data_IF_611670525231
#
_entry.id   IF_611670525231
#
_cell.length_a   1.000
_cell.length_b   1.000
_cell.length_c   1.000
_cell.angle_alpha   90.00
_cell.angle_beta   90.00
_cell.angle_gamma   90.00
#
_symmetry.space_group_name_H-M   'P 1'
#
loop_
_entity.id
_entity.type
_entity.pdbx_description
1 polymer ?
#
# COMPACT_ATOMS: atom_id res chain seq x y z
N UNK A 1 -19.35 61.80 -11.65
CA UNK A 1 -20.37 61.89 -11.80
C UNK A 1 -20.57 61.32 -10.35
N UNK A 2 -21.14 62.05 -9.52
CA UNK A 2 -22.29 61.18 -8.11
C UNK A 2 -22.83 60.05 -7.60
N UNK A 3 -22.29 59.34 -6.49
CA UNK A 3 -22.83 59.39 -5.78
C UNK A 3 -24.12 58.54 -5.60
N UNK A 4 -24.55 57.65 -4.25
CA UNK A 4 -24.38 57.81 -2.95
C UNK A 4 -24.91 56.32 -2.22
N UNK A 5 -24.32 55.74 -1.46
CA UNK A 5 -24.36 55.44 -0.42
C UNK A 5 -26.24 55.56 0.30
N UNK A 6 -26.13 54.87 1.39
CA UNK A 6 -27.16 54.46 2.30
C UNK A 6 -26.56 53.15 2.90
N UNK A 7 -26.40 53.59 4.33
CA UNK A 7 -26.19 52.26 5.21
C UNK A 7 -27.48 52.62 6.14
N UNK A 8 -27.95 51.05 6.56
CA UNK A 8 -28.48 50.99 8.21
C UNK A 8 -28.36 50.06 8.95
N UNK A 9 -27.83 50.24 10.22
CA UNK A 9 -27.56 49.52 11.27
C UNK A 9 -29.57 49.40 12.10
N UNK A 10 -28.70 48.38 13.29
CA UNK A 10 -29.49 48.44 14.27
C UNK A 10 -30.09 46.74 14.46
N UNK A 11 -29.85 46.46 15.43
CA UNK A 11 -29.94 46.22 16.81
C UNK A 11 -30.06 45.18 17.64
N UNK A 12 -29.27 44.92 18.71
CA UNK A 12 -29.47 44.06 19.74
C UNK A 12 -30.64 44.00 20.56
N UNK A 13 -30.69 42.31 20.75
CA UNK A 13 -31.40 42.23 21.84
C UNK A 13 -31.28 41.25 22.82
N UNK A 14 -31.00 41.25 24.53
CA UNK A 14 -30.27 40.43 25.00
C UNK A 14 -31.70 40.24 25.87
N UNK A 15 -31.64 39.07 26.48
CA UNK A 15 -31.99 38.43 27.58
C UNK A 15 -32.50 36.83 27.42
N UNK A 16 -32.41 36.14 28.19
CA UNK A 16 -31.98 35.65 29.68
C UNK A 16 -32.14 34.63 30.72
N UNK A 17 -31.24 34.66 31.08
CA UNK A 17 -30.96 33.23 32.18
C UNK A 17 -32.16 32.79 33.17
N UNK A 18 -32.45 31.65 32.91
CA UNK A 18 -33.51 30.94 34.26
C UNK A 18 -32.53 29.71 34.48
N UNK A 19 -31.82 29.50 35.37
CA UNK A 19 -31.33 28.21 36.54
C UNK A 19 -32.54 27.53 36.72
N UNK A 20 -32.60 26.68 37.21
CA UNK A 20 -33.18 25.18 38.53
C UNK A 20 -32.34 24.29 38.56
N UNK A 21 -31.78 24.53 39.88
CA UNK A 21 -32.11 23.93 41.31
C UNK A 21 -32.67 22.01 41.40
N UNK A 22 -31.53 21.78 42.20
CA UNK A 22 -31.08 20.24 42.59
C UNK A 22 -32.31 20.19 42.99
N UNK A 23 -32.94 18.36 43.38
CA UNK A 23 -33.63 18.23 44.66
C UNK A 23 -32.52 16.41 45.01
N UNK A 24 -32.19 16.82 46.00
CA UNK A 24 -31.42 16.00 46.71
C UNK A 24 -33.02 15.09 47.88
N UNK A 25 -32.84 13.73 47.62
CA UNK A 25 -33.83 12.83 48.57
C UNK A 25 -33.32 12.16 49.19
N UNK A 26 -32.94 12.29 50.28
CA UNK A 26 -32.12 10.90 51.45
C UNK A 26 -33.19 10.23 52.08
N UNK A 27 -32.94 9.10 51.45
CA UNK A 27 -34.10 8.01 52.54
C UNK A 27 -32.86 7.10 53.20
N UNK A 28 -32.90 7.16 54.39
CA UNK A 28 -32.59 6.36 55.54
C UNK A 28 -33.45 5.26 56.17
N UNK A 29 -33.21 4.06 56.21
CA UNK A 29 -34.29 3.16 56.91
C UNK A 29 -32.78 2.31 57.66
N UNK A 30 -33.12 1.94 58.56
CA UNK A 30 -32.31 1.28 59.62
C UNK A 30 -32.58 -0.57 59.59
N UNK A 31 -31.38 -0.95 59.69
CA UNK A 31 -31.14 -2.31 60.96
C UNK A 31 -32.26 -3.46 60.79
N UNK A 32 -31.54 -4.66 60.55
CA UNK A 32 -31.66 -5.50 60.70
C UNK A 32 -30.65 -6.96 60.93
N UNK A 33 -29.94 -7.20 61.64
CA UNK A 33 -28.62 -8.39 62.15
C UNK A 33 -29.23 -9.72 61.93
N UNK A 34 -29.38 -10.38 61.32
CA UNK A 34 -28.62 -11.81 61.46
C UNK A 34 -27.66 -12.23 60.95
N UNK A 35 -26.81 -12.67 61.63
CA UNK A 35 -25.15 -13.44 61.92
C UNK A 35 -25.58 -15.41 61.34
N UNK A 36 -24.98 -15.10 60.23
CA UNK A 36 -25.08 -16.68 60.06
C UNK A 36 -23.76 -16.82 59.26
N UNK A 37 -22.43 -17.70 59.59
CA UNK A 37 -20.91 -17.61 58.88
C UNK A 37 -21.41 -18.82 58.49
N UNK A 38 -20.92 -18.80 56.71
CA UNK A 38 -20.51 -19.51 56.05
C UNK A 38 -19.79 -18.62 55.51
N UNK A 39 -18.59 -19.46 55.68
CA UNK A 39 -17.01 -19.39 54.54
C UNK A 39 -17.46 -20.27 53.77
N UNK A 40 -17.41 -19.37 52.69
CA UNK A 40 -17.35 -20.09 51.32
C UNK A 40 -16.39 -19.19 50.58
N UNK A 41 -15.05 -19.49 50.49
CA UNK A 41 -13.81 -19.19 49.42
C UNK A 41 -14.72 -18.86 48.20
N UNK A 42 -14.38 -17.72 47.60
CA UNK A 42 -14.62 -17.71 46.37
C UNK A 42 -13.95 -18.76 45.01
N UNK A 43 -14.51 -19.29 44.09
CA UNK A 43 -13.52 -19.93 43.41
C UNK A 43 -12.57 -18.77 42.73
N UNK A 44 -10.97 -19.24 43.04
CA UNK A 44 -10.20 -18.76 42.62
C UNK A 44 -10.58 -18.55 41.11
N UNK A 45 -10.77 -17.26 40.30
CA UNK A 45 -10.83 -17.08 38.83
C UNK A 45 -9.28 -17.14 38.52
N UNK A 46 -8.67 -17.83 38.10
CA UNK A 46 -7.67 -18.18 37.50
C UNK A 46 -7.92 -18.34 36.28
N UNK A 47 -7.40 -16.53 35.88
CA UNK A 47 -7.61 -16.18 34.68
C UNK A 47 -5.99 -16.91 34.19
N UNK A 48 -6.09 -17.57 33.29
CA UNK A 48 -5.24 -18.01 32.69
C UNK A 48 -5.15 -17.39 31.36
N UNK A 49 -4.35 -15.88 31.55
CA UNK A 49 -3.74 -14.85 31.05
C UNK A 49 -2.83 -16.05 30.18
N UNK A 50 -3.08 -16.88 29.17
CA UNK A 50 -2.86 -17.61 27.91
C UNK A 50 -1.76 -16.44 27.38
N UNK A 51 -0.45 -16.01 27.94
CA UNK A 51 0.81 -15.35 27.39
C UNK A 51 1.02 -16.16 26.61
N UNK A 52 0.29 -15.75 24.33
CA UNK A 52 0.38 -16.12 23.96
C UNK A 52 1.64 -16.04 23.79
N UNK A 53 2.86 -16.97 23.46
CA UNK A 53 4.48 -17.24 23.64
C UNK A 53 4.85 -16.14 22.11
N UNK A 54 5.99 -15.74 21.98
CA UNK A 54 5.95 -14.91 21.26
C UNK A 54 6.25 -15.87 20.19
N UNK A 55 5.91 -15.49 18.49
CA UNK A 55 6.92 -16.01 17.55
C UNK A 55 8.07 -16.41 17.79
N UNK A 56 9.09 -17.29 16.99
CA UNK A 56 9.90 -17.94 17.08
C UNK A 56 10.57 -16.65 16.08
N UNK A 57 11.82 -16.21 16.31
CA UNK A 57 12.95 -15.85 15.11
C UNK A 57 12.92 -16.21 14.44
N UNK A 58 12.66 -15.86 12.94
CA UNK A 58 13.01 -16.41 11.64
C UNK A 58 14.38 -16.20 11.30
N UNK A 59 15.40 -17.30 11.56
CA UNK A 59 16.55 -17.43 10.90
C UNK A 59 16.93 -16.88 9.21
N UNK A 60 16.00 -17.49 8.52
CA UNK A 60 16.09 -17.34 7.23
C UNK A 60 16.08 -15.75 6.53
N UNK A 61 14.94 -14.78 7.34
CA UNK A 61 14.39 -13.95 7.43
C UNK A 61 16.13 -12.59 8.20
N UNK A 62 16.36 -12.97 9.20
CA UNK A 62 17.63 -12.72 9.82
C UNK A 62 19.29 -12.73 8.93
N UNK A 63 19.17 -13.93 8.31
CA UNK A 63 20.06 -14.34 7.59
C UNK A 63 20.03 -13.15 6.32
N UNK A 64 18.95 -12.92 5.97
CA UNK A 64 18.91 -12.45 4.38
C UNK A 64 19.02 -11.13 5.27
N UNK A 65 18.69 -10.35 5.94
CA UNK A 65 18.99 -8.77 6.58
C UNK A 65 20.18 -8.85 6.09
N UNK A 66 20.87 -9.53 7.37
CA UNK A 66 22.51 -9.36 7.02
C UNK A 66 23.01 -9.04 6.13
N UNK A 67 22.48 -10.07 5.31
CA UNK A 67 23.22 -10.19 3.93
C UNK A 67 23.11 -9.10 3.02
N UNK A 68 21.95 -8.26 3.18
CA UNK A 68 21.29 -7.20 2.06
C UNK A 68 22.63 -6.00 3.17
N UNK A 69 22.64 -5.85 4.41
CA UNK A 69 23.17 -5.03 5.13
C UNK A 69 25.09 -4.82 5.07
N UNK A 70 25.22 -6.08 4.94
CA UNK A 70 26.50 -6.32 3.94
C UNK A 70 27.63 -5.87 2.83
N UNK A 71 26.12 -6.22 1.49
CA UNK A 71 26.22 -5.25 0.32
C UNK A 71 25.84 -4.32 0.37
N UNK A 72 25.55 -3.14 1.25
CA UNK A 72 25.74 -1.92 1.81
C UNK A 72 23.82 -1.14 1.82
N UNK A 73 23.10 -2.11 1.69
CA UNK A 73 21.69 -1.92 2.19
C UNK A 73 21.62 -0.74 3.29
N UNK A 74 21.07 0.19 3.51
CA UNK A 74 20.88 1.14 4.51
C UNK A 74 19.72 0.37 5.62
N UNK A 75 19.02 -0.43 5.55
CA UNK A 75 18.28 -0.67 6.31
C UNK A 75 17.34 -1.90 5.69
N UNK A 76 17.13 -2.97 6.34
CA UNK A 76 15.81 -3.92 6.32
C UNK A 76 14.62 -4.33 7.20
N UNK A 77 13.73 -3.84 6.97
CA UNK A 77 12.22 -4.13 8.16
C UNK A 77 11.47 -5.57 7.71
N UNK A 78 11.49 -6.03 8.82
CA UNK A 78 10.34 -7.37 8.42
C UNK A 78 8.87 -7.16 9.76
N UNK A 79 7.97 -7.71 9.59
CA UNK A 79 7.17 -7.96 10.08
C UNK A 79 6.53 -9.72 9.72
N UNK A 80 5.89 -10.24 10.78
CA UNK A 80 5.17 -11.59 10.50
C UNK A 80 4.16 -12.03 11.36
N UNK A 81 3.21 -11.99 10.91
CA UNK A 81 2.05 -12.53 11.84
C UNK A 81 1.69 -13.91 11.19
N UNK A 82 1.09 -14.24 12.74
CA UNK A 82 0.72 -15.89 12.92
C UNK A 82 -0.84 -15.76 13.52
N UNK A 83 -1.56 -16.06 13.43
CA UNK A 83 -2.66 -15.84 13.83
C UNK A 83 -2.67 -15.24 15.46
N UNK A 84 -2.60 -14.01 15.03
CA UNK A 84 -2.33 -12.85 15.72
C UNK A 84 -1.41 -12.79 17.03
N UNK A 85 -0.10 -13.45 16.93
CA UNK A 85 1.30 -13.35 17.15
C UNK A 85 1.62 -12.93 16.29
N UNK A 86 2.72 -11.63 16.66
CA UNK A 86 3.29 -11.05 16.01
C UNK A 86 5.17 -11.34 16.03
N UNK A 87 5.85 -11.25 15.33
CA UNK A 87 7.36 -11.23 15.18
C UNK A 87 7.81 -10.06 14.63
N UNK A 88 8.85 -8.93 15.15
CA UNK A 88 8.79 -7.98 13.57
C UNK A 88 9.80 -7.45 13.78
N UNK A 89 11.38 -7.10 13.13
CA UNK A 89 12.26 -7.11 13.18
C UNK A 89 12.82 -5.86 12.72
N UNK A 90 14.07 -4.90 12.64
CA UNK A 90 14.87 -4.19 12.06
C UNK A 90 15.97 -4.24 12.11
N UNK A 91 16.77 -3.97 11.00
CA UNK A 91 18.25 -4.11 10.97
C UNK A 91 18.78 -2.87 10.51
N UNK A 92 20.08 -2.24 10.57
CA UNK A 92 20.52 -1.26 9.83
C UNK A 92 20.12 0.48 10.81
N UNK A 93 20.27 1.28 9.57
CA UNK A 93 20.07 2.84 9.97
C UNK A 93 18.66 2.86 9.18
N UNK A 94 17.99 3.82 9.92
CA UNK A 94 16.96 4.73 9.16
C UNK A 94 17.53 5.87 8.16
N UNK A 95 18.56 6.53 8.80
CA UNK A 95 19.43 7.05 7.90
C UNK A 95 20.95 6.88 8.40
N UNK A 96 21.49 6.49 7.17
CA UNK A 96 23.19 6.30 7.26
C UNK A 96 24.36 7.68 6.70
N UNK A 97 23.87 8.40 6.69
CA UNK A 97 24.33 9.78 7.04
C UNK A 97 24.16 10.68 8.41
N UNK A 98 23.29 10.07 9.39
CA UNK A 98 23.00 10.55 10.77
C UNK A 98 23.44 8.89 11.55
N UNK A 99 23.52 7.83 10.99
CA UNK A 99 23.23 6.63 11.85
C UNK A 99 22.11 6.89 12.90
N UNK A 100 21.14 7.01 13.00
CA UNK A 100 20.10 6.88 13.35
C UNK A 100 19.19 5.37 13.36
N UNK A 101 19.13 4.49 14.45
CA UNK A 101 18.55 3.70 14.22
C UNK A 101 17.53 3.18 13.61
N UNK A 102 16.86 2.46 12.42
CA UNK A 102 15.77 2.36 11.57
C UNK A 102 15.04 0.96 12.96
N UNK A 103 13.28 1.85 12.92
CA UNK A 103 12.35 0.89 13.64
C UNK A 103 11.68 0.15 12.35
N UNK A 104 10.78 -1.02 13.07
CA UNK A 104 10.24 -1.64 12.32
C UNK A 104 8.90 -0.77 12.01
N UNK A 105 8.28 0.59 12.75
CA UNK A 105 7.49 1.57 12.68
C UNK A 105 7.73 2.62 11.13
N UNK A 106 9.00 2.40 10.80
CA UNK A 106 9.62 3.75 9.83
C UNK A 106 8.93 3.28 8.33
N UNK A 107 8.58 4.08 7.62
CA UNK A 107 7.87 4.37 6.34
C UNK A 107 9.22 3.76 5.43
N UNK A 108 8.09 2.94 4.31
CA UNK A 108 8.93 2.54 2.95
C UNK A 108 8.05 2.73 2.23
N UNK A 109 8.82 2.91 0.99
CA UNK A 109 7.87 3.05 -0.01
C UNK A 109 8.00 1.60 -0.77
N UNK A 110 6.15 1.30 -0.79
CA UNK A 110 5.70 -0.19 -1.06
C UNK A 110 5.74 -0.26 -2.37
N UNK A 111 6.41 0.41 -3.46
CA UNK A 111 6.57 -0.48 -5.26
C UNK A 111 5.22 -1.05 -5.47
N UNK A 112 5.21 -2.02 -6.32
CA UNK A 112 4.37 -2.58 -6.67
C UNK A 112 2.91 -2.70 -5.98
N UNK A 113 3.15 -3.07 -4.50
CA UNK A 113 1.98 -3.32 -3.60
C UNK A 113 0.72 -2.19 -3.66
N UNK A 114 1.36 -0.88 -4.42
CA UNK A 114 0.00 0.37 -4.75
C UNK A 114 -0.82 -0.37 -5.38
N UNK A 115 -0.65 -0.95 -6.58
CA UNK A 115 -1.08 -1.59 -7.49
C UNK A 115 -2.39 -2.73 -6.95
N UNK A 116 -1.82 -3.50 -6.10
CA UNK A 116 -2.96 -4.32 -4.96
C UNK A 116 -3.87 -3.39 -4.49
N UNK A 117 -3.79 -1.75 -4.19
CA UNK A 117 -4.83 -1.02 -3.27
C UNK A 117 -5.51 -0.40 -4.89
N UNK A 118 -4.64 -0.18 -5.20
CA UNK A 118 -5.36 0.87 -6.77
C UNK A 118 -6.69 -0.49 -7.18
N UNK A 119 -6.11 -1.95 -7.50
CA UNK A 119 -7.05 -2.75 -7.94
C UNK A 119 -8.26 -3.00 -6.95
N UNK A 120 -8.47 -2.67 -5.66
CA UNK A 120 -9.42 -2.60 -4.55
C UNK A 120 -10.42 -1.60 -5.14
N UNK A 121 -9.86 -0.71 -5.33
CA UNK A 121 -10.63 0.78 -5.74
C UNK A 121 -11.65 0.89 -6.68
N UNK A 122 -10.96 -0.02 -7.70
CA UNK A 122 -11.23 -0.40 -9.00
C UNK A 122 -12.51 -1.14 -9.08
N UNK A 123 -12.19 -2.44 -8.00
CA UNK A 123 -12.95 -3.33 -8.01
C UNK A 123 -14.59 -3.56 -6.88
N UNK A 124 -14.57 -2.24 -6.18
CA UNK A 124 -15.35 -1.42 -5.45
C UNK A 124 -15.84 -0.95 -6.33
N UNK A 125 -15.54 0.00 -7.52
CA UNK A 125 -16.25 0.57 -8.72
C UNK A 125 -17.38 -1.26 -9.50
N UNK A 126 -16.69 -1.71 -9.34
CA UNK A 126 -17.11 -2.59 -9.58
C UNK A 126 -18.53 -3.50 -9.30
N UNK A 127 -18.01 -3.67 -7.90
CA UNK A 127 -19.47 -4.34 -7.20
C UNK A 127 -20.30 -3.01 -6.95
N UNK A 128 -20.06 -1.38 -7.31
CA UNK A 128 -21.07 -0.73 -7.02
C UNK A 128 -21.64 -0.45 -8.31
N UNK A 129 -21.52 -1.71 -9.29
CA UNK A 129 -21.77 -1.32 -10.50
C UNK A 129 -22.00 -0.06 -11.36
N UNK A 130 -20.87 0.31 -10.91
CA UNK A 130 -20.12 1.72 -11.90
C UNK A 130 -18.91 1.92 -13.02
N UNK A 131 -18.56 0.52 -13.31
CA UNK A 131 -18.01 -0.35 -14.19
C UNK A 131 -17.97 -1.46 -14.27
N UNK A 132 -18.01 -2.29 -15.44
CA UNK A 132 -17.21 -3.54 -15.77
C UNK A 132 -16.13 -3.88 -16.17
N UNK A 133 -15.79 -5.04 -15.70
CA UNK A 133 -14.72 -5.63 -16.18
C UNK A 133 -13.97 -6.03 -17.22
N UNK A 134 -15.40 -6.40 -18.22
CA UNK A 134 -14.78 -6.30 -19.94
C UNK A 134 -15.53 -5.33 -20.24
N UNK A 135 -15.56 -3.99 -20.12
CA UNK A 135 -16.21 -2.98 -20.58
C UNK A 135 -14.51 -2.50 -20.72
N UNK A 136 -14.64 -1.38 -22.42
CA UNK A 136 -13.76 -0.49 -23.17
C UNK A 136 -13.20 0.40 -22.06
N UNK A 137 -12.06 0.53 -21.63
CA UNK A 137 -11.42 1.59 -21.11
C UNK A 137 -12.04 3.14 -21.71
N UNK A 138 -11.81 2.91 -22.87
CA UNK A 138 -12.74 4.35 -23.47
C UNK A 138 -14.31 5.08 -22.88
N UNK A 139 -14.90 3.80 -22.53
CA UNK A 139 -16.26 4.30 -22.09
C UNK A 139 -16.40 5.25 -21.18
N UNK A 140 -15.08 4.83 -19.95
CA UNK A 140 -14.56 5.69 -19.00
C UNK A 140 -13.70 6.92 -19.38
N UNK A 141 -12.83 6.60 -19.64
CA UNK A 141 -11.78 7.53 -20.14
C UNK A 141 -11.43 7.37 -21.98
N UNK A 142 -12.13 8.22 -22.65
CA UNK A 142 -12.11 8.67 -23.67
C UNK A 142 -11.10 9.08 -24.59
N UNK A 143 -10.19 9.74 -23.40
CA UNK A 143 -8.61 10.43 -24.11
C UNK A 143 -7.27 9.18 -24.09
N UNK A 144 -8.08 8.09 -23.25
CA UNK A 144 -6.95 6.76 -23.64
C UNK A 144 -6.72 6.76 -25.10
N UNK A 145 -7.52 6.42 -26.10
CA UNK A 145 -7.09 5.75 -27.34
C UNK A 145 -6.37 6.71 -28.09
N UNK A 146 -6.33 8.35 -27.71
CA UNK A 146 -5.42 9.50 -28.52
C UNK A 146 -3.95 9.11 -27.67
N UNK A 147 -4.06 9.20 -26.16
CA UNK A 147 -3.13 9.24 -25.48
C UNK A 147 -1.47 7.97 -25.66
N UNK A 148 -2.51 6.79 -25.82
CA UNK A 148 -1.67 5.44 -26.22
C UNK A 148 -1.97 4.94 -27.69
N UNK A 149 -2.50 5.04 -28.40
CA UNK A 149 -2.74 4.47 -29.51
C UNK A 149 -2.68 3.06 -29.88
N UNK A 150 -3.97 2.71 -29.46
CA UNK A 150 -3.95 0.88 -29.03
C UNK A 150 -4.46 0.41 -30.06
N UNK A 151 -3.50 -1.06 -30.79
CA UNK A 151 -3.96 -1.77 -31.72
C UNK A 151 -5.40 -2.09 -31.95
N UNK A 152 -6.05 -2.65 -30.65
CA UNK A 152 -7.75 -2.79 -30.49
C UNK A 152 -8.35 -2.35 -28.72
N UNK A 153 -9.08 -2.80 -28.82
CA UNK A 153 -9.80 -2.22 -27.45
C UNK A 153 -9.25 -3.04 -26.59
N UNK A 154 -8.87 -2.21 -25.16
CA UNK A 154 -8.48 -2.57 -24.07
C UNK A 154 -9.63 -2.59 -22.87
N UNK A 155 -9.98 -3.57 -22.24
CA UNK A 155 -10.76 -3.91 -21.30
C UNK A 155 -10.32 -3.39 -19.61
N UNK A 156 -10.93 -3.04 -18.50
CA UNK A 156 -10.66 -2.84 -17.53
C UNK A 156 -9.47 -3.94 -16.96
N UNK A 157 -10.09 -5.54 -17.27
CA UNK A 157 -9.81 -6.38 -16.96
C UNK A 157 -8.46 -6.74 -17.33
N UNK A 158 -8.23 -6.00 -18.44
CA UNK A 158 -6.96 -6.35 -19.12
C UNK A 158 -5.87 -5.50 -18.73
N UNK A 159 -6.49 -4.15 -18.29
CA UNK A 159 -5.21 -3.38 -17.64
C UNK A 159 -4.72 -3.95 -15.94
N UNK A 160 -6.15 -4.17 -15.29
CA UNK A 160 -5.67 -4.74 -13.81
C UNK A 160 -4.90 -6.35 -13.84
N UNK A 161 -4.49 -7.30 -15.16
CA UNK A 161 -3.97 -7.98 -14.90
C UNK A 161 -2.59 -8.35 -16.09
N UNK A 162 -2.49 -6.88 -16.56
CA UNK A 162 -1.04 -6.69 -17.45
C UNK A 162 -1.24 -7.63 -18.88
N UNK A 163 -2.65 -7.42 -19.16
CA UNK A 163 -2.65 -8.45 -20.80
C UNK A 163 -2.78 -7.50 -21.58
N UNK A 164 -2.92 -6.04 -21.17
CA UNK A 164 -3.57 -5.00 -22.06
C UNK A 164 -2.45 -5.15 -23.38
N UNK A 165 -1.41 -5.39 -23.29
CA UNK A 165 -0.07 -5.24 -24.10
C UNK A 165 0.62 -3.79 -23.89
N UNK A 166 -0.44 -2.19 -22.87
CA UNK A 166 0.28 -1.55 -22.97
C UNK A 166 2.05 -1.16 -22.86
N UNK A 167 2.30 -0.47 -23.59
CA UNK A 167 3.71 -0.09 -23.29
C UNK A 167 4.23 0.35 -22.22
N UNK A 168 5.20 0.42 -21.46
CA UNK A 168 6.09 1.17 -19.75
C UNK A 168 6.38 2.48 -20.62
N UNK A 169 5.92 3.62 -19.81
CA UNK A 169 6.86 4.74 -19.99
C UNK A 169 8.25 4.81 -19.92
N UNK A 170 9.09 4.17 -18.66
CA UNK A 170 10.11 4.34 -18.26
C UNK A 170 11.47 4.97 -19.48
N UNK A 171 11.52 3.63 -20.22
CA UNK A 171 12.62 3.79 -21.32
C UNK A 171 12.40 4.61 -22.24
N UNK A 172 11.09 5.32 -22.49
CA UNK A 172 10.97 6.69 -23.16
C UNK A 172 11.00 7.64 -22.85
N UNK A 173 10.94 7.73 -21.25
CA UNK A 173 10.93 8.68 -20.48
C UNK A 173 12.82 9.33 -20.57
N UNK A 174 13.20 7.65 -20.15
CA UNK A 174 14.87 8.27 -20.36
C UNK A 174 15.42 8.60 -21.64
N UNK A 175 14.88 8.04 -22.57
CA UNK A 175 15.48 8.78 -23.96
C UNK A 175 15.11 10.20 -24.17
N UNK A 176 14.15 10.54 -24.01
CA UNK A 176 13.59 11.84 -23.94
C UNK A 176 14.21 13.08 -22.88
N UNK A 177 14.61 12.38 -21.37
CA UNK A 177 15.31 13.72 -20.90
C UNK A 177 16.32 12.95 -19.89
N UNK A 178 17.90 13.66 -19.84
CA UNK A 178 19.01 12.47 -18.87
C UNK A 178 17.77 12.28 -17.67
N UNK A 179 18.78 11.29 -17.12
CA UNK A 179 18.53 10.85 -16.12
C UNK A 179 17.62 11.43 -14.63
N UNK A 180 18.67 12.23 -14.48
CA UNK A 180 18.42 13.53 -13.06
C UNK A 180 16.97 14.48 -13.49
N UNK A 181 16.62 14.71 -14.42
CA UNK A 181 15.51 15.69 -15.13
C UNK A 181 14.32 14.49 -15.07
N UNK A 182 15.12 13.50 -15.80
CA UNK A 182 13.85 11.90 -15.54
C UNK A 182 13.03 11.62 -14.37
N UNK A 183 13.83 11.74 -13.61
CA UNK A 183 13.63 11.78 -11.83
C UNK A 183 12.87 12.78 -10.63
N UNK A 184 13.37 14.18 -11.39
CA UNK A 184 12.80 15.55 -11.29
C UNK A 184 11.70 15.73 -11.46
N UNK A 185 11.34 15.12 -12.81
CA UNK A 185 10.08 15.70 -13.85
C UNK A 185 9.03 15.03 -12.75
N UNK A 186 7.56 15.20 -12.34
CA UNK A 186 6.63 15.21 -12.04
C UNK A 186 5.47 14.67 -13.45
N UNK A 187 5.46 13.48 -13.67
CA UNK A 187 4.57 13.56 -14.82
C UNK A 187 2.78 13.28 -14.15
N UNK A 188 2.10 14.12 -15.27
CA UNK A 188 0.72 14.11 -14.66
C UNK A 188 0.41 12.28 -15.24
N UNK A 189 -0.67 11.88 -14.98
CA UNK A 189 -1.12 10.49 -15.59
C UNK A 189 -1.08 10.65 -17.40
N UNK A 190 -1.63 11.72 -17.71
CA UNK A 190 -1.94 11.62 -18.94
C UNK A 190 -0.61 12.44 -19.90
N UNK A 191 0.33 12.62 -19.04
CA UNK A 191 2.01 12.66 -19.80
C UNK A 191 2.73 11.36 -19.83
N UNK A 192 2.25 10.41 -18.48
CA UNK A 192 2.86 9.15 -18.45
C UNK A 192 2.57 7.93 -19.38
N UNK A 193 0.97 8.28 -19.30
CA UNK A 193 0.54 7.37 -20.69
C UNK A 193 0.82 7.98 -22.38
N UNK A 194 1.05 8.89 -22.53
CA UNK A 194 1.13 9.99 -23.78
C UNK A 194 2.94 9.20 -23.94
N UNK A 195 3.39 9.27 -23.27
CA UNK A 195 5.46 8.28 -23.15
C UNK A 195 5.05 7.38 -23.18
N UNK A 196 4.16 6.81 -22.52
CA UNK A 196 4.15 4.97 -23.00
C UNK A 196 3.21 5.01 -24.33
N UNK A 197 2.55 5.95 -24.84
CA UNK A 197 2.12 5.85 -25.98
C UNK A 197 2.58 6.22 -27.59
N UNK A 198 3.91 6.82 -26.82
CA UNK A 198 5.39 6.94 -27.60
C UNK A 198 5.94 5.84 -27.71
N UNK A 199 6.07 4.74 -27.22
CA UNK A 199 6.66 3.49 -27.55
C UNK A 199 6.02 2.25 -28.41
N UNK A 200 6.20 1.85 -29.53
CA UNK A 200 5.40 0.96 -30.29
C UNK A 200 5.18 -0.02 -29.46
N UNK A 201 3.48 -0.60 -29.87
CA UNK A 201 2.97 -1.17 -29.36
C UNK A 201 2.98 -2.32 -30.29
N UNK A 202 3.28 -3.85 -29.86
CA UNK A 202 3.72 -4.90 -30.81
C UNK A 202 2.50 -6.18 -30.60
N UNK A 203 1.81 -6.13 -31.90
CA UNK A 203 0.73 -7.07 -31.63
C UNK A 203 1.02 -8.11 -31.07
N UNK A 204 2.23 -8.47 -31.31
CA UNK A 204 2.60 -10.03 -30.26
C UNK A 204 2.41 -10.01 -28.48
N UNK A 205 2.11 -8.80 -28.05
CA UNK A 205 2.15 -8.61 -26.88
C UNK A 205 0.59 -8.13 -26.57
N UNK A 206 -0.36 -8.01 -27.38
CA UNK A 206 -1.48 -7.78 -27.04
C UNK A 206 -2.37 -9.22 -26.84
N UNK A 207 -2.71 -8.72 -25.86
CA UNK A 207 -3.75 -9.88 -24.95
C UNK A 207 -2.43 -10.69 -23.86
N UNK A 208 -1.62 -10.67 -23.85
CA UNK A 208 -0.71 -11.70 -23.51
C UNK A 208 0.12 -10.67 -22.29
N UNK A 209 0.25 -11.62 -20.87
CA UNK A 209 1.06 -11.29 -19.72
C UNK A 209 2.26 -9.79 -20.46
N UNK A 210 2.03 -8.71 -20.14
CA UNK A 210 2.96 -7.99 -20.13
C UNK A 210 3.48 -6.89 -18.87
N UNK A 211 3.66 -6.74 -18.25
CA UNK A 211 3.82 -6.19 -16.83
C UNK A 211 4.06 -4.46 -17.19
N UNK A 212 3.03 -3.28 -17.03
CA UNK A 212 3.44 -1.92 -17.24
C UNK A 212 2.67 -1.01 -16.67
N UNK A 213 3.43 -0.47 -15.55
CA UNK A 213 3.08 0.56 -14.97
C UNK A 213 1.81 1.75 -15.80
N UNK A 214 1.56 1.78 -16.75
CA UNK A 214 0.99 2.90 -17.80
C UNK A 214 -0.54 1.96 -17.55
N UNK A 215 -0.66 0.51 -17.11
CA UNK A 215 -2.11 -0.19 -16.93
C UNK A 215 -1.87 0.67 -15.55
N UNK A 216 -2.05 0.96 -14.75
CA UNK A 216 -2.29 1.50 -13.46
C UNK A 216 -2.33 2.89 -13.08
N UNK A 217 -1.96 3.76 -14.14
CA UNK A 217 -2.10 4.99 -14.11
C UNK A 217 -3.00 5.08 -15.12
N UNK A 218 -3.64 4.44 -16.28
CA UNK A 218 -5.21 4.73 -16.76
C UNK A 218 -6.47 4.19 -15.81
N UNK A 219 -6.07 3.35 -15.02
CA UNK A 219 -7.30 2.79 -14.05
C UNK A 219 -6.66 4.12 -13.17
N UNK A 220 -6.14 4.79 -12.76
CA UNK A 220 -6.45 5.85 -11.83
C UNK A 220 -7.00 6.97 -12.08
N UNK A 221 -6.73 7.47 -13.61
CA UNK A 221 -7.74 8.22 -14.39
C UNK A 221 -9.00 7.86 -14.23
N UNK A 222 -9.39 6.64 -14.52
CA UNK A 222 -10.82 6.33 -14.42
C UNK A 222 -11.64 6.63 -13.40
N UNK A 223 -10.61 5.93 -12.04
CA UNK A 223 -11.00 5.65 -10.79
C UNK A 223 -10.96 7.34 -10.02
N UNK A 224 -9.90 8.04 -10.76
CA UNK A 224 -10.23 9.90 -10.29
C UNK A 224 -11.48 9.98 -10.86
N UNK A 225 -12.13 9.74 -12.37
CA UNK A 225 -12.98 10.58 -12.87
C UNK A 225 -14.72 9.73 -12.47
N UNK A 226 -14.34 9.05 -11.86
CA UNK A 226 -15.83 8.13 -11.01
C UNK A 226 -15.70 8.33 -10.22
N UNK A 227 -14.94 8.43 -9.17
CA UNK A 227 -14.97 9.46 -7.12
C UNK A 227 -14.89 10.99 -7.69
N UNK A 228 -15.21 11.51 -8.53
CA UNK A 228 -14.66 12.88 -8.80
C UNK A 228 -13.85 13.49 -7.89
N UNK A 229 -12.41 12.74 -7.21
CA UNK A 229 -11.24 13.24 -6.49
C UNK A 229 -9.88 12.72 -6.73
N UNK A 230 -8.78 12.75 -6.58
CA UNK A 230 -7.44 12.31 -6.95
C UNK A 230 -7.77 10.82 -6.23
N UNK A 231 -6.66 10.38 -6.94
CA UNK A 231 -6.39 8.70 -6.26
C UNK A 231 -6.00 8.50 -5.32
N UNK A 232 -5.41 9.38 -4.31
CA UNK A 232 -4.99 9.36 -2.84
C UNK A 232 -6.06 9.39 -1.72
N UNK A 233 -6.75 10.10 -2.32
CA UNK A 233 -7.82 10.30 -1.39
C UNK A 233 -9.16 9.08 -1.34
N UNK A 234 -9.35 8.82 -2.60
CA UNK A 234 -9.72 7.07 -3.16
C UNK A 234 -9.28 6.16 -2.12
N UNK A 235 -8.04 6.32 -2.56
CA UNK A 235 -6.73 5.17 -1.04
C UNK A 235 -7.16 5.02 -0.15
N UNK A 236 -7.09 6.45 0.24
CA UNK A 236 -7.14 6.91 1.80
C UNK A 236 -8.91 6.46 2.64
N UNK A 237 -9.84 6.78 1.69
CA UNK A 237 -11.41 6.96 1.99
C UNK A 237 -12.03 5.45 1.97
N UNK A 238 -11.22 4.17 0.73
CA UNK A 238 -11.59 3.09 0.74
C UNK A 238 -10.78 1.82 1.20
N UNK A 239 -9.40 2.72 1.77
CA UNK A 239 -8.92 1.27 2.42
C UNK A 239 -8.15 1.82 4.17
N UNK A 240 -7.84 2.96 3.73
CA UNK A 240 -6.49 3.30 4.91
C UNK A 240 -6.80 3.87 6.21
N UNK A 241 -8.04 4.44 6.49
CA UNK A 241 -9.06 5.15 7.09
C UNK A 241 -9.56 3.58 7.76
N UNK A 242 -10.69 3.16 6.71
CA UNK A 242 -11.69 2.13 7.42
C UNK A 242 -10.17 1.04 8.01
N UNK A 243 -9.40 0.67 7.74
CA UNK A 243 -8.50 -0.38 8.51
C UNK A 243 -7.36 0.22 9.27
N UNK A 244 -7.44 1.64 9.57
CA UNK A 244 -6.91 2.67 10.55
C UNK A 244 -4.96 2.26 10.11
N UNK A 245 -4.93 2.09 8.91
CA UNK A 245 -3.54 2.41 8.44
C UNK A 245 -3.20 3.98 8.49
N UNK A 246 -2.85 4.21 9.45
CA UNK A 246 -2.42 5.22 10.11
C UNK A 246 -1.23 6.07 9.40
N UNK A 247 -0.18 5.44 9.01
CA UNK A 247 0.97 5.83 8.46
C UNK A 247 1.38 5.31 6.87
N UNK A 248 -0.13 5.23 6.30
CA UNK A 248 0.09 5.07 4.94
C UNK A 248 -0.88 5.85 4.11
N UNK A 249 -0.02 6.23 3.17
CA UNK A 249 -0.65 7.55 2.10
C UNK A 249 -0.31 7.24 0.83
N UNK A 250 -1.25 8.01 0.13
CA UNK A 250 -0.56 8.17 -1.81
C UNK A 250 -0.05 9.36 -1.75
N UNK A 251 1.19 9.96 -1.99
CA UNK A 251 1.82 11.48 -1.95
C UNK A 251 0.85 12.12 -3.07
N UNK A 252 -0.10 13.11 -2.89
CA UNK A 252 -0.40 13.60 -4.08
C UNK A 252 0.09 15.11 -4.54
N UNK A 253 0.97 15.28 -3.12
CA UNK A 253 2.30 16.65 -2.98
C UNK A 253 3.07 15.65 -2.08
N UNK A 254 4.16 16.19 -2.20
CA UNK A 254 5.43 15.69 -1.39
C UNK A 254 4.79 15.40 -0.04
N UNK A 255 4.68 14.22 -0.08
CA UNK A 255 4.80 14.02 2.00
C UNK A 255 5.72 14.92 2.38
N UNK A 256 6.20 16.36 3.12
CA UNK A 256 6.78 16.85 3.49
C UNK A 256 7.56 16.38 4.41
N UNK A 257 7.06 15.18 5.41
CA UNK A 257 7.81 14.72 6.56
C UNK A 257 7.81 13.44 5.86
N UNK A 258 9.23 13.21 5.68
CA UNK A 258 10.20 11.93 5.35
C UNK A 258 10.99 11.46 6.63
N UNK A 259 10.54 12.74 7.69
CA UNK A 259 11.24 12.08 8.99
C UNK A 259 11.51 10.54 9.32
N UNK A 260 10.20 9.82 9.07
CA UNK A 260 9.87 8.82 9.95
C UNK A 260 10.19 7.52 8.66
N UNK A 261 11.02 8.42 7.60
CA UNK A 261 10.51 7.39 6.45
C UNK A 261 12.21 6.78 6.54
N UNK A 262 13.08 5.18 6.07
CA UNK A 262 13.81 4.97 6.24
C UNK A 262 14.69 5.19 4.73
N UNK A 263 15.69 6.30 4.82
CA UNK A 263 16.61 6.91 3.75
C UNK A 263 17.07 6.11 2.95
N UNK A 264 16.96 6.17 1.56
CA UNK A 264 16.97 5.33 0.20
C UNK A 264 18.20 6.45 -0.52
N UNK A 265 19.61 5.47 -0.95
CA UNK A 265 20.33 6.72 -1.38
C UNK A 265 21.00 5.96 -2.40
N UNK A 266 20.97 6.88 -3.73
CA UNK A 266 21.31 6.26 -5.20
C UNK A 266 22.65 7.26 -5.93
N UNK A 267 23.25 6.64 -6.86
CA UNK A 267 24.04 7.15 -7.34
C UNK A 267 23.37 8.04 -8.76
N UNK A 268 22.93 8.63 -9.57
CA UNK A 268 22.41 9.41 -10.49
C UNK A 268 23.54 10.44 -10.88
N UNK A 269 24.20 10.04 -12.14
CA UNK A 269 24.91 10.90 -12.72
C UNK A 269 26.34 11.22 -12.63
N UNK A 270 26.96 10.46 -11.01
CA UNK A 270 27.62 10.79 -10.38
C UNK A 270 27.51 11.13 -8.98
N UNK A 271 26.37 11.83 -8.75
CA UNK A 271 25.81 12.47 -7.97
C UNK A 271 25.10 11.41 -6.81
N UNK A 272 25.71 11.51 -5.28
CA UNK A 272 25.12 10.85 -4.68
C UNK A 272 23.46 11.58 -4.58
N UNK A 273 22.65 10.94 -4.23
CA UNK A 273 21.02 11.61 -4.41
C UNK A 273 20.38 11.02 -3.00
N UNK A 274 19.92 11.44 -2.10
CA UNK A 274 18.62 11.22 -1.54
C UNK A 274 17.35 10.61 -1.82
N UNK A 275 17.01 9.59 -2.41
CA UNK A 275 15.69 9.47 -3.06
C UNK A 275 14.57 9.02 -2.31
N UNK A 276 14.73 9.32 -0.99
CA UNK A 276 13.75 9.09 0.17
C UNK A 276 13.23 10.90 0.33
N UNK A 277 14.11 11.68 -0.29
CA UNK A 277 13.56 13.24 0.06
C UNK A 277 11.86 13.32 -0.82
N UNK A 278 11.38 14.26 -0.22
CA UNK A 278 9.63 14.48 -1.13
C UNK A 278 9.53 14.87 -2.55
N UNK A 279 11.03 15.52 -3.17
CA UNK A 279 10.82 16.08 -4.72
C UNK A 279 11.14 14.37 -5.01
N UNK A 280 11.81 13.50 -4.84
CA UNK A 280 11.94 12.46 -5.31
C UNK A 280 10.82 11.26 -5.28
N UNK A 281 9.80 11.69 -3.97
CA UNK A 281 9.18 10.35 -4.09
C UNK A 281 7.47 10.87 -4.79
N UNK A 282 7.59 9.90 -6.14
CA UNK A 282 6.27 10.37 -6.93
C UNK A 282 5.35 9.80 -6.35
N UNK A 283 3.91 10.70 -6.59
CA UNK A 283 2.53 10.10 -6.15
C UNK A 283 2.06 8.85 -7.31
N UNK A 284 2.91 7.99 -7.62
CA UNK A 284 2.71 7.39 -8.51
C UNK A 284 1.71 6.11 -8.35
N UNK A 285 0.00 5.84 -9.11
CA UNK A 285 -0.55 4.72 -9.03
C UNK A 285 -0.17 4.29 -8.81
N UNK A 286 1.18 3.72 -9.58
CA UNK A 286 1.49 2.33 -9.65
C UNK A 286 2.68 1.85 -8.67
N UNK A 287 3.39 2.46 -7.66
CA UNK A 287 4.13 2.31 -6.71
C UNK A 287 4.62 3.30 -5.81
N UNK A 288 3.88 4.57 -6.00
CA UNK A 288 3.87 5.46 -4.60
C UNK A 288 3.22 5.54 -3.43
N UNK A 289 2.67 4.54 -3.16
CA UNK A 289 2.33 4.29 -1.41
C UNK A 289 3.51 4.27 -1.01
N UNK A 290 3.63 4.88 0.49
CA UNK A 290 4.13 5.12 1.49
C UNK A 290 3.57 4.64 2.50
N UNK A 291 4.39 3.57 3.19
CA UNK A 291 3.56 2.70 4.11
C UNK A 291 4.47 1.83 5.78
N UNK A 292 4.05 1.55 6.13
CA UNK A 292 4.64 0.28 6.96
C UNK A 292 5.09 -1.24 6.65
N UNK A 293 5.36 -1.96 7.31
CA UNK A 293 4.84 -3.09 7.00
C UNK A 293 4.08 -3.49 7.56
N UNK A 294 4.01 -3.20 8.58
CA UNK A 294 2.65 -3.72 9.60
C UNK A 294 1.19 -2.83 8.94
N UNK A 295 1.25 -1.73 8.59
CA UNK A 295 -0.05 -1.34 7.38
C UNK A 295 -0.23 -2.02 6.65
N UNK A 296 0.76 -2.65 5.59
CA UNK A 296 0.83 -3.64 4.66
C UNK A 296 0.33 -4.80 5.04
N UNK A 297 0.93 -5.43 6.26
CA UNK A 297 0.44 -6.89 6.78
C UNK A 297 -1.22 -6.78 7.05
N UNK A 298 -1.79 -5.33 7.30
CA UNK A 298 -3.03 -4.74 7.52
C UNK A 298 -4.44 -4.92 6.84
N UNK A 299 -3.25 -4.39 5.60
CA UNK A 299 -4.35 -4.39 4.12
C UNK A 299 -4.49 -5.94 3.85
N UNK A 300 -3.66 -6.97 3.05
CA UNK A 300 -3.67 -7.96 2.81
C UNK A 300 -4.36 -9.42 3.54
N UNK A 301 -4.47 -8.77 5.00
CA UNK A 301 -4.91 -9.73 6.05
C UNK A 301 -6.34 -9.34 6.13
N UNK A 302 -6.70 -8.14 5.87
CA UNK A 302 -8.15 -7.32 5.54
C UNK A 302 -9.07 -7.70 4.15
N UNK A 303 -7.95 -7.78 2.97
CA UNK A 303 -8.49 -8.33 1.48
C UNK A 303 -9.07 -9.35 1.86
N UNK A 304 -7.68 -10.56 2.30
CA UNK A 304 -8.31 -11.66 2.11
C UNK A 304 -9.45 -12.46 3.24
N UNK A 305 -9.19 -11.86 4.05
CA UNK A 305 -10.81 -11.87 5.26
C UNK A 305 -11.81 -11.01 4.60
N UNK A 306 -12.13 -10.87 3.49
CA UNK A 306 -13.39 -10.29 2.31
C UNK A 306 -14.07 -8.70 3.19
N UNK A 307 -13.14 -7.90 4.01
CA UNK A 307 -12.90 -6.48 4.98
C UNK A 307 -13.51 -5.37 3.86
N UNK A 308 -12.70 -5.78 2.72
CA UNK A 308 -12.80 -4.79 1.67
C UNK A 308 -13.36 -5.08 0.28
N UNK A 309 -14.04 -6.32 -0.15
CA UNK A 309 -14.31 -6.65 -1.26
C UNK A 309 -15.30 -8.03 -0.93
N UNK A 310 -16.22 -8.06 -2.00
CA UNK A 310 -17.01 -8.96 -1.67
C UNK A 310 -16.70 -10.62 -1.67
N UNK A 311 -17.19 -11.83 -1.19
CA UNK A 311 -16.41 -12.86 -1.79
C UNK A 311 -16.75 -13.01 -3.25
N UNK A 312 -17.37 -13.01 -3.72
CA UNK A 312 -17.80 -12.70 -5.62
C UNK A 312 -16.31 -12.33 -6.02
N UNK A 313 -16.02 -11.30 -5.76
CA UNK A 313 -15.22 -9.98 -6.68
C UNK A 313 -13.56 -10.32 -5.85
N UNK A 314 -13.52 -10.55 -4.38
CA UNK A 314 -12.08 -11.17 -4.51
C UNK A 314 -11.84 -12.49 -4.93
N UNK A 315 -12.67 -13.54 -5.33
CA UNK A 315 -12.46 -14.39 -5.99
C UNK A 315 -11.97 -14.19 -7.28
N UNK A 316 -12.63 -13.30 -8.53
CA UNK A 316 -12.38 -12.70 -9.53
C UNK A 316 -10.97 -11.86 -9.02
N UNK A 317 -10.80 -11.68 -8.64
CA UNK A 317 -9.39 -10.88 -8.31
C UNK A 317 -8.52 -11.95 -8.15
N UNK A 318 -8.75 -13.11 -6.97
CA UNK A 318 -7.48 -13.99 -7.35
C UNK A 318 -7.71 -14.86 -8.41
N UNK A 319 -8.91 -15.25 -9.21
CA UNK A 319 -8.18 -15.49 -10.81
C UNK A 319 -7.17 -14.60 -11.57
N UNK A 320 -6.79 -16.06 -11.90
CA UNK A 320 -5.35 -16.10 -12.51
C UNK A 320 -5.57 -15.85 -13.64
N UNK A 321 -4.83 -15.16 -14.44
CA UNK A 321 -5.07 -14.83 -16.24
C UNK A 321 -3.79 -15.28 -16.89
N UNK A 322 -2.42 -15.43 -16.42
CA UNK A 322 -1.22 -15.78 -16.59
C UNK A 322 -0.01 -15.85 -15.88
N UNK A 323 0.61 -17.23 -15.87
CA UNK A 323 1.67 -17.39 -14.78
C UNK A 323 1.15 -16.98 -13.40
N UNK A 324 1.40 -15.94 -12.26
CA UNK A 324 0.89 -16.27 -10.73
C UNK A 324 -0.22 -14.70 -10.82
N UNK A 325 -0.66 -14.43 -12.14
CA UNK A 325 -0.99 -12.85 -11.64
C UNK A 325 -2.63 -13.06 -12.12
N UNK A 326 -3.49 -12.22 -10.86
CA UNK A 326 -4.80 -11.69 -11.08
C UNK A 326 -5.30 -10.42 -11.38
N UNK A 327 -5.87 -9.85 -10.52
CA UNK A 327 -6.49 -8.33 -10.89
C UNK A 327 -5.46 -8.11 -9.72
N UNK A 328 -4.32 -7.34 -10.25
CA UNK A 328 -3.47 -6.36 -9.18
C UNK A 328 -2.86 -7.64 -7.76
N UNK A 329 -3.07 -8.65 -8.04
CA UNK A 329 -2.30 -9.80 -7.09
C UNK A 329 -1.93 -10.46 -7.52
N UNK A 330 -0.85 -11.27 -7.07
CA UNK A 330 0.02 -12.16 -7.32
C UNK A 330 0.30 -13.19 -6.39
N UNK A 331 0.07 -14.85 -6.94
CA UNK A 331 0.04 -15.96 -6.06
C UNK A 331 1.11 -16.98 -6.21
N UNK A 332 1.25 -17.38 -5.10
CA UNK A 332 2.84 -18.43 -4.86
C UNK A 332 1.83 -20.03 -3.55
N UNK A 333 2.85 -20.95 -3.85
CA UNK A 333 2.08 -22.25 -3.09
C UNK A 333 2.80 -21.57 -2.11
N UNK A 334 1.54 -22.24 -1.05
CA UNK A 334 1.64 -22.27 0.34
C UNK A 334 1.96 -23.61 0.96
N UNK A 335 2.84 -24.18 1.05
CA UNK A 335 3.69 -25.66 1.17
C UNK A 335 2.77 -25.86 2.89
N UNK A 336 2.57 -25.15 3.70
CA UNK A 336 2.33 -25.61 4.75
C UNK A 336 1.06 -25.99 4.88
N UNK A 337 -0.58 -25.65 4.28
CA UNK A 337 -1.71 -25.88 3.37
C UNK A 337 -2.19 -26.95 1.99
N UNK A 338 -0.67 -26.45 1.49
CA UNK A 338 -1.09 -26.93 0.10
C UNK A 338 -2.33 -26.15 -0.45
N UNK A 339 -2.55 -24.87 -0.54
CA UNK A 339 -3.11 -23.92 -0.62
C UNK A 339 -2.03 -22.70 -1.42
N UNK A 340 -2.39 -21.60 -0.76
CA UNK A 340 -1.61 -20.57 -1.81
C UNK A 340 -1.33 -18.84 -0.45
N UNK A 341 -0.12 -18.60 -1.10
CA UNK A 341 -0.16 -17.27 -0.19
C UNK A 341 -0.82 -16.18 -1.63
N UNK A 342 -1.41 -15.16 -0.78
CA UNK A 342 -1.59 -13.93 -2.10
C UNK A 342 -1.02 -12.51 -1.72
N UNK A 343 -0.56 -12.08 -2.31
CA UNK A 343 0.08 -10.69 -2.13
C UNK A 343 1.08 -10.23 -3.38
N UNK A 344 1.58 -8.93 -3.11
CA UNK A 344 2.48 -8.30 -4.21
C UNK A 344 3.57 -8.02 -3.78
N UNK A 345 4.18 -7.62 -4.63
CA UNK A 345 5.79 -6.99 -4.52
C UNK A 345 6.33 -6.24 -5.68
N UNK A 346 6.91 -5.44 -5.73
CA UNK A 346 7.63 -4.13 -6.17
C UNK A 346 9.00 -3.93 -6.27
N UNK A 347 9.71 -3.03 -6.39
CA UNK A 347 10.83 -2.18 -6.55
C UNK A 347 11.38 -1.25 -7.36
N UNK A 348 11.03 -0.05 -6.55
CA UNK A 348 11.98 1.26 -7.20
C UNK A 348 13.30 1.47 -6.33
N UNK A 349 13.00 2.54 -5.19
CA UNK A 349 13.99 2.90 -4.35
C UNK A 349 14.03 1.81 -2.92
N UNK A 350 12.87 0.94 -2.86
CA UNK A 350 13.14 0.08 -2.50
C UNK A 350 12.67 -1.12 -2.36
N UNK A 351 12.65 -2.23 -2.74
CA UNK A 351 12.66 -4.13 -2.67
C UNK A 351 11.24 -4.32 -1.54
N UNK A 352 9.98 -4.25 -1.64
CA UNK A 352 9.23 -4.31 -0.84
C UNK A 352 8.30 -5.52 -1.23
N UNK A 353 8.20 -6.61 -0.35
CA UNK A 353 7.10 -7.90 -1.01
C UNK A 353 6.43 -7.85 0.24
N UNK A 354 5.11 -8.53 -0.39
CA UNK A 354 3.50 -9.09 1.22
C UNK A 354 3.32 -9.90 0.86
N UNK A 355 2.88 -11.22 1.70
CA UNK A 355 2.69 -12.46 1.47
C UNK A 355 1.30 -12.78 2.17
N UNK A 356 0.45 -13.21 2.03
CA UNK A 356 -0.84 -13.39 3.40
C UNK A 356 -1.50 -14.57 2.64
N UNK A 357 -1.89 -15.95 3.89
CA UNK A 357 -2.55 -17.17 3.47
C UNK A 357 -4.03 -16.37 3.03
N UNK A 358 -4.63 -17.48 2.39
CA UNK A 358 -6.01 -17.36 1.41
C UNK A 358 -6.65 -16.97 2.55
N UNK A 359 -6.70 -16.99 3.86
CA UNK A 359 -7.81 -16.61 5.19
C UNK A 359 -7.06 -15.82 5.92
N UNK A 360 -6.11 -15.17 5.07
CA UNK A 360 -5.49 -13.66 5.96
C UNK A 360 -4.45 -14.36 7.29
N UNK A 361 -4.57 -15.38 7.77
CA UNK A 361 -4.21 -15.80 9.18
C UNK A 361 -2.58 -15.44 9.25
N UNK A 362 -1.98 -15.87 8.45
CA UNK A 362 -0.41 -15.49 8.52
C UNK A 362 -0.25 -14.91 7.24
N UNK A 363 0.58 -13.88 7.61
CA UNK A 363 1.07 -12.69 6.84
C UNK A 363 2.75 -12.59 6.84
N UNK A 364 3.30 -12.33 6.14
CA UNK A 364 4.83 -11.73 6.17
C UNK A 364 4.64 -10.12 5.30
N UNK A 365 5.24 -9.26 5.64
CA UNK A 365 5.88 -7.87 4.99
C UNK A 365 7.55 -7.44 5.37
N UNK A 366 7.91 -7.57 3.82
CA UNK A 366 10.02 -7.31 4.20
C UNK A 366 9.65 -5.97 3.60
N UNK A 367 11.29 -5.76 3.44
CA UNK A 367 11.20 -4.27 2.81
C UNK A 367 12.67 -3.97 3.27
N UNK A 368 13.97 -3.84 2.24
CA UNK A 368 14.82 -3.01 2.19
C UNK A 368 15.14 -1.53 1.11
N UNK A 369 16.02 -1.09 1.64
CA UNK A 369 16.61 0.33 0.85
C UNK A 369 17.78 -0.36 0.04
N UNK A 370 17.61 -0.31 -1.46
CA UNK A 370 18.50 -0.71 -1.95
C UNK A 370 20.14 0.06 -1.40
N UNK A 371 21.31 -0.71 -1.86
CA UNK A 371 22.81 -0.53 -1.66
C UNK A 371 22.99 0.88 -2.81
N UNK A 372 23.38 1.92 -2.03
CA UNK A 372 23.66 3.10 -2.56
C UNK A 372 24.91 3.21 -3.71
N UNK A 373 25.71 1.69 -3.21
CA UNK A 373 26.90 1.33 -4.42
C UNK A 373 27.25 0.85 -5.19
N UNK A 374 25.75 0.45 -6.05
CA UNK A 374 25.73 -0.54 -7.08
C UNK A 374 25.24 0.69 -8.43
N UNK A 375 25.36 1.05 -9.18
CA UNK A 375 25.48 2.18 -10.70
C UNK A 375 24.31 0.74 -11.26
N UNK A 376 22.94 1.04 -10.34
CA UNK A 376 21.57 0.35 -10.89
C UNK A 376 21.19 1.47 -11.90
N UNK A 377 20.98 0.45 -12.88
CA UNK A 377 20.14 1.11 -13.97
C UNK A 377 18.64 0.42 -13.60
N UNK A 378 17.81 2.06 -13.39
CA UNK A 378 16.12 1.34 -13.61
C UNK A 378 15.99 0.79 -14.89
N UNK A 379 16.14 -0.62 -14.59
CA UNK A 379 15.77 -1.66 -15.36
C UNK A 379 14.10 -2.08 -15.55
N UNK A 380 13.72 -2.14 -14.33
CA UNK A 380 12.31 -2.81 -14.51
C UNK A 380 11.98 -2.14 -12.91
N UNK A 381 10.88 -1.83 -13.33
CA UNK A 381 10.02 -1.67 -12.13
C UNK A 381 9.04 -2.55 -11.05
N UNK A 382 8.85 -3.90 -12.10
CA UNK A 382 8.15 -4.79 -11.56
C UNK A 382 9.19 -5.68 -10.94
N UNK A 383 10.56 -5.36 -10.78
CA UNK A 383 11.39 -6.34 -10.01
C UNK A 383 11.94 -7.09 -10.91
N UNK A 384 11.72 -8.10 -11.92
CA UNK A 384 11.94 -8.46 -12.69
C UNK A 384 13.39 -7.98 -13.09
N UNK A 385 14.36 -9.34 -13.24
CA UNK A 385 15.83 -8.84 -13.50
C UNK A 385 16.57 -8.35 -12.09
N UNK A 386 15.92 -7.87 -11.28
CA UNK A 386 16.92 -7.52 -9.78
C UNK A 386 16.96 -8.81 -9.01
N UNK A 387 18.38 -9.48 -9.21
CA UNK A 387 18.91 -10.26 -8.36
C UNK A 387 18.04 -10.15 -6.57
N UNK A 388 18.45 -9.60 -6.44
CA UNK A 388 17.72 -8.85 -4.51
C UNK A 388 16.46 -9.14 -4.44
N UNK A 389 15.74 -8.17 -5.29
CA UNK A 389 14.20 -8.84 -5.34
C UNK A 389 13.79 -10.00 -5.07
N UNK A 390 14.40 -10.40 -7.09
CA UNK A 390 14.09 -12.08 -6.73
C UNK A 390 14.33 -12.55 -4.72
N UNK A 391 16.03 -12.48 -4.36
CA UNK A 391 16.19 -13.10 -3.41
C UNK A 391 14.97 -13.02 -2.07
N UNK A 392 14.73 -11.53 -1.96
CA UNK A 392 13.77 -11.42 -0.46
C UNK A 392 12.30 -11.84 -1.12
N UNK A 393 12.26 -12.10 -1.79
CA UNK A 393 10.69 -13.24 -2.72
C UNK A 393 10.89 -14.24 -1.91
N UNK A 394 11.55 -14.89 -2.81
CA UNK A 394 12.35 -16.85 -2.10
C UNK A 394 12.49 -16.56 -0.06
N UNK A 395 13.08 -15.61 -0.03
CA UNK A 395 13.03 -15.66 1.41
C UNK A 395 11.71 -15.21 2.25
N UNK A 396 10.91 -14.59 1.50
CA UNK A 396 9.42 -14.21 2.12
C UNK A 396 8.48 -15.73 2.11
N UNK A 397 8.39 -16.65 0.65
CA UNK A 397 8.08 -17.89 1.26
C UNK A 397 8.98 -18.42 1.64
N UNK A 398 10.17 -18.61 2.01
CA UNK A 398 10.68 -20.11 2.75
C UNK A 398 10.39 -19.12 4.44
N UNK A 399 10.59 -18.17 4.71
CA UNK A 399 9.82 -17.76 6.21
C UNK A 399 8.68 -18.35 6.21
N UNK A 400 7.84 -18.34 5.35
CA UNK A 400 5.87 -17.99 5.82
C UNK A 400 6.00 -19.63 5.65
N UNK A 401 6.77 -20.66 4.91
CA UNK A 401 6.72 -22.19 4.67
C UNK A 401 7.39 -22.83 6.13
N UNK A 402 8.34 -22.04 6.34
CA UNK A 402 8.93 -22.25 7.99
C UNK A 402 7.74 -22.11 9.10
N UNK A 403 7.04 -21.57 8.99
CA UNK A 403 6.03 -21.33 10.09
C UNK A 403 4.86 -22.46 9.83
N UNK A 404 4.69 -23.31 9.58
CA UNK A 404 3.68 -24.42 9.88
C UNK A 404 3.76 -25.23 11.26
#
# INVERSE_FOLDING_TARGET
>A
MKAARASRTSRVSRTSRRARAAVVLALTLASGACTYPLTAEPPSSTSSSDSQAALPESPVADFFAHEMLNRGAPAVVVQIKVRGREWSQAYGSQDVETGEPVAVTDRIQAGGITQSMVAVSVLKLVQEGKLGLEDPVTEYFPEFEQLVHPPGPVTIRSLLNHSSGLPDAPDAILKALPTKQAIDTRFSIEDYLRMAGSVPWTHANFQLFRYSDANYFALAAIVQKLRGRPIGDVLKSDIFVPLGMSHTSLAAEPDRDARDMIQSYEFIDGERINASQPEYLVASPAEGVISTVGDINTFYAALMQGRLLTADTLRDMQTLWQENHGLGLQRWNDECTNGFYYGYGGSTWFASIALTTTDGSRQIAMSFAYPSDTDKHIESTDGSGQPEFEQLRQVAIATMNGLC
#
